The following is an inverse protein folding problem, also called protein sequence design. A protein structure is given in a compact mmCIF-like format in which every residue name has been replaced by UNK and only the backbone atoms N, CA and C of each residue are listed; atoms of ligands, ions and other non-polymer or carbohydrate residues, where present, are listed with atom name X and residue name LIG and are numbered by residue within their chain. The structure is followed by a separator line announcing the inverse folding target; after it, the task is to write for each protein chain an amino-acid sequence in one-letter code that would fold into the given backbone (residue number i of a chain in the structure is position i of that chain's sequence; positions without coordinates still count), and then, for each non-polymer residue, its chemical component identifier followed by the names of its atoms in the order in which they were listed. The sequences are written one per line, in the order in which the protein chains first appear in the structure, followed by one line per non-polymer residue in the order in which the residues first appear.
data_IF_219687390735
#
_entry.id   IF_219687390735
#
_cell.length_a   1.000
_cell.length_b   1.000
_cell.length_c   1.000
_cell.angle_alpha   90.00
_cell.angle_beta   90.00
_cell.angle_gamma   90.00
#
_symmetry.space_group_name_H-M   'P 1'
#
loop_
_entity.id
_entity.type
_entity.pdbx_description
1 polymer ?
#
# COMPACT_ATOMS: atom_id res chain seq x y z
N UNK A 1 17.52 12.06 26.85
CA UNK A 1 17.59 10.84 26.39
C UNK A 1 16.28 11.19 24.86
N UNK A 2 16.99 10.91 23.51
CA UNK A 2 15.65 10.63 22.55
C UNK A 2 15.09 9.28 22.71
N UNK A 3 13.95 9.48 22.71
CA UNK A 3 12.87 8.68 22.58
C UNK A 3 12.80 7.73 21.37
N UNK A 4 13.31 7.93 19.98
CA UNK A 4 14.00 7.36 18.99
C UNK A 4 15.10 6.83 19.34
N UNK A 5 15.83 6.74 20.55
CA UNK A 5 16.87 5.36 20.95
C UNK A 5 16.45 3.83 21.25
N UNK A 6 15.31 4.30 22.18
CA UNK A 6 14.86 3.01 22.87
C UNK A 6 14.00 1.96 21.71
N UNK A 7 13.35 2.69 20.68
CA UNK A 7 12.74 2.06 20.30
C UNK A 7 13.42 1.39 18.94
N UNK A 8 14.56 1.41 18.20
CA UNK A 8 15.39 0.99 16.99
C UNK A 8 15.52 -0.17 17.58
N UNK A 9 15.62 -0.72 19.12
CA UNK A 9 15.88 -2.19 19.32
C UNK A 9 14.66 -3.15 19.15
N UNK A 10 13.76 -3.00 19.08
CA UNK A 10 12.72 -3.85 18.79
C UNK A 10 12.26 -3.81 17.39
N UNK A 11 12.24 -5.30 16.76
CA UNK A 11 11.68 -5.36 15.70
C UNK A 11 10.30 -5.13 15.50
N UNK A 12 9.72 -4.36 14.46
CA UNK A 12 8.66 -3.32 14.66
C UNK A 12 7.87 -3.67 12.67
N UNK A 13 6.56 -3.73 12.65
CA UNK A 13 5.93 -4.00 11.48
C UNK A 13 5.16 -2.56 11.26
N UNK A 14 5.36 -1.63 10.14
CA UNK A 14 5.04 -0.50 9.68
C UNK A 14 3.90 -1.24 8.89
N UNK A 15 2.43 -0.87 9.34
CA UNK A 15 1.07 -0.59 9.27
C UNK A 15 0.77 0.52 8.03
N UNK A 16 1.69 1.11 7.34
CA UNK A 16 1.18 2.45 6.49
C UNK A 16 2.44 3.01 5.81
N UNK A 17 2.47 2.46 4.65
CA UNK A 17 4.07 2.92 3.26
C UNK A 17 3.09 3.35 2.39
N UNK A 18 4.19 3.79 1.63
CA UNK A 18 3.64 4.49 -0.08
C UNK A 18 4.89 4.32 -0.53
N UNK A 19 5.19 3.83 -1.63
CA UNK A 19 6.28 4.40 -3.08
C UNK A 19 5.83 5.24 -4.09
N UNK A 20 6.48 5.81 -4.62
CA UNK A 20 5.92 6.85 -5.49
C UNK A 20 6.01 8.16 -5.86
N UNK A 21 5.67 9.07 -6.85
CA UNK A 21 6.28 10.37 -6.99
C UNK A 21 4.79 11.49 -6.25
N UNK A 22 5.48 12.01 -5.17
CA UNK A 22 4.05 12.83 -4.77
C UNK A 22 4.05 13.92 -5.22
N UNK A 23 3.62 14.70 -5.93
CA UNK A 23 4.34 16.09 -6.70
C UNK A 23 3.81 16.88 -5.74
N UNK A 24 3.73 18.67 -6.08
CA UNK A 24 3.29 19.70 -5.33
C UNK A 24 2.06 19.30 -4.34
N UNK A 25 2.19 19.85 -2.85
CA UNK A 25 3.29 20.58 -2.46
C UNK A 25 4.44 19.81 -1.84
N UNK A 26 4.22 17.96 -1.80
CA UNK A 26 5.53 17.53 -1.15
C UNK A 26 7.26 17.09 -1.95
N UNK A 27 6.75 17.19 -3.41
CA UNK A 27 7.91 17.19 -4.16
C UNK A 27 8.63 15.84 -3.97
N UNK A 28 8.22 14.67 -3.51
CA UNK A 28 8.64 13.80 -2.90
C UNK A 28 9.13 13.16 -4.13
N UNK A 29 10.23 11.91 -4.02
CA UNK A 29 10.39 10.75 -4.95
C UNK A 29 10.37 9.99 -4.01
N UNK A 30 9.81 8.60 -4.05
CA UNK A 30 10.37 7.34 -2.93
C UNK A 30 9.99 6.16 -3.61
N UNK A 31 11.06 5.11 -3.81
CA UNK A 31 11.22 4.41 -4.37
C UNK A 31 11.37 3.01 -3.41
N UNK A 32 10.98 1.79 -3.98
CA UNK A 32 11.30 0.70 -2.92
C UNK A 32 12.64 0.57 -2.29
N UNK A 33 13.73 0.67 -3.25
CA UNK A 33 14.89 0.90 -2.38
C UNK A 33 14.71 1.57 -1.10
N UNK A 34 14.78 2.84 -1.40
CA UNK A 34 14.43 3.87 -0.29
C UNK A 34 13.95 3.49 0.93
N UNK A 35 12.16 2.72 0.64
CA UNK A 35 11.83 2.00 1.73
C UNK A 35 12.73 1.13 2.25
N UNK A 36 13.45 0.30 1.66
CA UNK A 36 13.57 -1.06 2.39
C UNK A 36 15.23 -0.28 3.13
N UNK A 37 15.59 0.61 2.41
CA UNK A 37 16.76 0.81 3.17
C UNK A 37 16.55 1.70 4.69
N UNK A 38 15.19 2.57 4.35
CA UNK A 38 14.87 3.05 5.91
C UNK A 38 14.31 1.49 6.80
N UNK A 39 13.61 0.68 6.20
CA UNK A 39 13.22 -0.30 7.10
C UNK A 39 14.05 -1.05 7.87
N UNK A 40 15.38 -0.78 7.52
CA UNK A 40 16.65 -1.42 7.85
C UNK A 40 17.46 -0.59 9.30
N UNK A 41 17.51 0.43 8.41
CA UNK A 41 17.69 1.63 9.47
C UNK A 41 16.95 1.49 10.83
N UNK A 42 15.58 1.62 10.40
CA UNK A 42 14.63 1.70 11.60
C UNK A 42 13.89 0.61 12.36
N UNK A 43 14.99 -0.71 11.85
CA UNK A 43 14.51 -2.38 12.23
C UNK A 43 13.20 -2.51 12.00
N UNK A 44 12.61 -2.19 11.25
CA UNK A 44 11.46 -2.41 10.57
C UNK A 44 11.23 -3.93 9.83
N UNK A 45 10.50 -4.86 10.37
CA UNK A 45 10.71 -6.38 9.52
C UNK A 45 9.95 -6.64 8.26
N UNK A 46 8.59 -5.89 8.77
CA UNK A 46 7.77 -6.16 7.51
C UNK A 46 7.26 -4.70 7.25
N UNK A 47 6.40 -4.12 5.85
CA UNK A 47 5.46 -2.67 5.94
C UNK A 47 4.34 -3.50 5.29
N UNK A 48 3.19 -2.62 5.48
CA UNK A 48 2.09 -2.61 4.95
C UNK A 48 2.25 -1.96 3.76
N UNK A 49 2.90 -2.41 2.68
CA UNK A 49 2.66 -0.85 1.19
C UNK A 49 1.32 -0.98 0.63
N UNK A 50 0.87 0.46 0.88
CA UNK A 50 -0.47 0.90 0.23
C UNK A 50 0.16 1.63 -0.99
N UNK A 51 -0.92 0.97 -2.21
CA UNK A 51 -0.84 2.12 -3.39
C UNK A 51 -1.73 2.96 -3.37
N UNK A 52 -1.52 3.95 -3.85
CA UNK A 52 -2.31 5.58 -3.62
C UNK A 52 -2.90 6.01 -5.30
N UNK A 53 -2.83 4.51 -6.17
CA UNK A 53 -3.27 5.14 -7.50
C UNK A 53 -3.02 3.87 -8.49
N UNK A 54 -3.78 3.66 -9.72
CA UNK A 54 -3.29 2.59 -10.74
C UNK A 54 -1.73 2.52 -11.11
N UNK A 55 -1.11 3.62 -10.87
CA UNK A 55 0.38 3.33 -11.62
C UNK A 55 1.09 2.88 -10.04
N UNK A 56 0.50 3.47 -9.06
CA UNK A 56 1.39 2.29 -8.10
C UNK A 56 0.89 1.18 -8.01
N UNK A 57 -0.27 0.50 -8.40
CA UNK A 57 -0.42 -0.85 -7.92
C UNK A 57 0.85 -1.79 -8.38
N UNK A 58 1.12 -0.99 -10.06
CA UNK A 58 2.24 -1.39 -10.72
C UNK A 58 3.22 -1.44 -10.13
N UNK A 59 4.13 -0.74 -9.38
CA UNK A 59 5.18 -0.04 -8.66
C UNK A 59 5.19 -1.41 -7.06
N UNK A 60 4.03 -1.42 -6.98
CA UNK A 60 3.39 -2.20 -5.23
C UNK A 60 3.59 -3.49 -5.89
N UNK A 61 3.27 -3.83 -6.94
CA UNK A 61 3.56 -5.58 -7.69
C UNK A 61 5.18 -5.77 -7.83
N UNK A 62 5.56 -4.83 -8.89
CA UNK A 62 7.53 -5.05 -8.49
C UNK A 62 7.79 -5.52 -7.36
N UNK A 63 7.94 -4.30 -6.02
CA UNK A 63 8.24 -4.01 -4.85
C UNK A 63 7.94 -5.30 -4.15
N UNK A 64 6.91 -5.89 -4.18
CA UNK A 64 6.37 -6.98 -3.62
C UNK A 64 7.57 -8.93 -4.55
N UNK A 65 7.28 -8.67 -5.56
CA UNK A 65 8.04 -9.85 -6.38
C UNK A 65 9.34 -9.71 -6.02
N UNK A 66 10.08 -8.85 -6.03
CA UNK A 66 11.48 -8.30 -5.10
C UNK A 66 11.87 -8.99 -3.77
N UNK A 67 10.97 -8.08 -3.04
CA UNK A 67 10.87 -8.43 -1.44
C UNK A 67 9.54 -8.96 -0.84
N UNK A 68 9.03 -10.39 -1.29
CA UNK A 68 7.72 -10.81 -0.68
C UNK A 68 8.06 -11.11 1.01
N UNK A 69 8.91 -11.30 1.52
CA UNK A 69 9.50 -11.36 3.02
C UNK A 69 8.99 -10.02 3.69
N UNK A 70 9.18 -9.11 2.97
CA UNK A 70 9.82 -7.93 3.86
C UNK A 70 7.90 -6.53 3.30
N UNK A 71 7.04 -7.01 2.10
CA UNK A 71 5.97 -6.29 1.78
C UNK A 71 5.39 -7.05 1.89
N UNK A 72 3.75 -6.58 2.65
CA UNK A 72 2.78 -7.01 2.24
C UNK A 72 1.97 -5.73 1.36
N UNK A 73 1.85 -6.22 0.23
CA UNK A 73 1.14 -5.03 -0.57
C UNK A 73 -0.61 -5.15 -0.32
N UNK A 74 -1.10 -3.85 -0.81
CA UNK A 74 -2.67 -3.63 -0.80
C UNK A 74 -2.66 -2.61 -2.31
N UNK A 75 -3.60 -3.28 -2.65
CA UNK A 75 -3.89 -2.79 -3.99
C UNK A 75 -4.86 -1.43 -3.42
N UNK A 76 -4.75 -0.33 -4.27
CA UNK A 76 -5.56 0.54 -4.58
C UNK A 76 -6.85 0.68 -5.36
N UNK A 77 -8.25 0.37 -4.77
CA UNK A 77 -9.28 0.46 -6.02
C UNK A 77 -9.71 2.14 -5.79
N UNK A 78 -10.32 2.04 -6.92
CA UNK A 78 -11.95 3.62 -6.92
C UNK A 78 -13.32 2.42 -7.01
N UNK A 79 -13.72 1.88 -5.98
CA UNK A 79 -15.16 1.19 -5.76
C UNK A 79 -16.31 2.08 -6.67
N UNK A 80 -16.35 3.45 -6.94
CA UNK A 80 -17.00 4.46 -7.97
C UNK A 80 -17.18 3.61 -9.47
N UNK A 81 -15.67 3.02 -9.81
CA UNK A 81 -15.91 2.65 -11.38
C UNK A 81 -16.63 1.07 -11.55
N UNK A 82 -16.90 0.67 -10.38
CA UNK A 82 -17.53 -0.21 -10.40
C UNK A 82 -17.07 -1.70 -10.40
N UNK A 83 -17.80 -2.35 -11.89
CA UNK A 83 -17.41 -3.55 -11.94
C UNK A 83 -15.74 -4.18 -12.48
N UNK A 84 -15.03 -3.24 -13.52
CA UNK A 84 -13.90 -2.86 -13.81
C UNK A 84 -13.00 -3.05 -12.43
N UNK A 85 -13.10 -2.04 -11.41
CA UNK A 85 -12.44 -2.27 -10.15
C UNK A 85 -12.43 -3.13 -9.17
N UNK A 86 -13.62 -4.60 -9.45
CA UNK A 86 -13.69 -5.29 -9.02
C UNK A 86 -12.67 -6.23 -9.28
N UNK A 87 -13.51 -6.76 -10.72
CA UNK A 87 -12.83 -7.44 -11.57
C UNK A 87 -11.02 -7.38 -11.62
N UNK A 88 -10.25 -5.93 -11.06
CA UNK A 88 -8.94 -6.01 -11.09
C UNK A 88 -8.72 -6.44 -9.76
N UNK A 89 -9.25 -5.80 -8.82
CA UNK A 89 -8.72 -6.69 -7.39
C UNK A 89 -9.13 -8.06 -6.88
N UNK A 90 -9.96 -8.64 -7.65
CA UNK A 90 -9.92 -9.89 -7.86
C UNK A 90 -8.72 -10.36 -8.27
N UNK A 91 -7.98 -9.70 -9.38
CA UNK A 91 -6.80 -10.00 -10.06
C UNK A 91 -5.73 -10.16 -9.36
N UNK A 92 -5.67 -9.07 -9.07
CA UNK A 92 -4.26 -8.43 -7.47
C UNK A 92 -4.42 -9.66 -6.99
N UNK A 93 -5.79 -9.84 -6.38
CA UNK A 93 -5.58 -10.59 -4.88
C UNK A 93 -5.66 -12.15 -5.19
N UNK A 94 -5.80 -12.79 -6.19
CA UNK A 94 -5.92 -14.24 -6.83
C UNK A 94 -4.42 -14.20 -7.86
N UNK A 95 -3.54 -13.58 -8.18
CA UNK A 95 -2.60 -13.78 -9.54
C UNK A 95 -1.92 -13.10 -8.76
N UNK A 96 -1.42 -11.67 -8.52
CA UNK A 96 -0.63 -11.36 -8.24
C UNK A 96 -0.46 -11.25 -6.26
N UNK A 97 -1.10 -12.00 -5.80
CA UNK A 97 -1.20 -12.00 -4.57
C UNK A 97 -0.84 -11.28 -3.68
N UNK A 98 -1.95 -10.01 -3.75
CA UNK A 98 -1.98 -8.85 -2.95
C UNK A 98 -2.82 -8.96 -1.06
N UNK A 99 -2.65 -9.05 -0.28
CA UNK A 99 -3.33 -8.90 1.63
C UNK A 99 -5.00 -8.42 1.17
N UNK A 100 -4.97 -7.65 0.28
CA UNK A 100 -6.41 -7.03 0.64
C UNK A 100 -6.25 -5.42 -0.61
N UNK A 101 -7.43 -4.76 -0.24
CA UNK A 101 -7.73 -3.69 -0.85
C UNK A 101 -6.70 -2.51 -0.06
N UNK A 102 -6.72 -0.95 -0.59
CA UNK A 102 -6.76 0.21 -0.12
C UNK A 102 -7.71 0.95 -0.60
N UNK A 103 -9.02 1.86 0.26
CA UNK A 103 -9.97 2.31 -0.43
C UNK A 103 -9.64 3.80 0.41
N UNK A 104 -9.62 4.76 -0.57
CA UNK A 104 -9.50 6.23 -0.75
C UNK A 104 -10.79 7.14 -0.58
N UNK A 105 -11.69 6.98 -0.24
CA UNK A 105 -12.85 7.35 -0.15
C UNK A 105 -12.80 8.73 -0.32
N UNK A 106 -12.03 9.72 0.55
CA UNK A 106 -12.14 10.72 0.45
C UNK A 106 -11.88 11.48 -0.73
N UNK A 107 -10.64 10.69 -1.52
CA UNK A 107 -10.53 11.42 -2.63
C UNK A 107 -10.83 10.89 -4.17
N UNK A 108 -11.51 9.82 -3.56
CA UNK A 108 -12.36 8.98 -5.24
C UNK A 108 -13.50 9.16 -4.90
N UNK A 109 -14.27 10.16 -4.17
CA UNK A 109 -15.45 11.04 -3.96
C UNK A 109 -16.59 9.95 -3.68
N UNK A 110 -16.62 9.16 -2.91
CA UNK A 110 -17.67 7.96 -2.30
C UNK A 110 -17.51 8.29 -0.63
N UNK A 111 -18.62 7.47 -0.17
CA UNK A 111 -18.96 7.60 1.58
C UNK A 111 -17.67 6.32 1.74
N UNK A 112 -17.71 6.09 2.85
CA UNK A 112 -16.73 4.78 3.33
C UNK A 112 -17.88 3.34 3.84
N UNK A 113 -19.13 4.33 3.69
CA UNK A 113 -20.43 3.04 3.75
C UNK A 113 -21.15 2.91 2.22
N UNK A 114 -20.76 3.65 1.28
CA UNK A 114 -21.92 3.59 0.01
C UNK A 114 -21.50 2.13 -0.35
N UNK A 115 -22.91 1.28 -0.44
CA UNK A 115 -23.12 0.49 -1.34
C UNK A 115 -22.23 -0.37 -2.18
N UNK A 116 -21.38 0.71 -2.91
CA UNK A 116 -20.16 0.24 -4.08
C UNK A 116 -18.59 -0.45 -3.40
N UNK A 117 -18.97 -0.45 -1.47
CA UNK A 117 -17.76 -0.72 -0.66
C UNK A 117 -17.91 -2.16 -0.39
N UNK A 118 -19.21 -2.64 -0.31
CA UNK A 118 -19.80 -4.04 -0.38
C UNK A 118 -19.12 -5.19 -1.26
N UNK A 119 -19.18 -5.07 -2.17
CA UNK A 119 -18.50 -6.34 -3.40
C UNK A 119 -16.82 -6.16 -2.67
N UNK A 120 -16.18 -5.23 -2.41
CA UNK A 120 -15.00 -5.34 -2.29
C UNK A 120 -14.50 -5.94 -0.91
N UNK A 121 -15.70 -6.48 -0.05
CA UNK A 121 -16.08 -7.25 1.39
C UNK A 121 -16.01 -8.47 1.25
N UNK A 122 -16.33 -8.97 -0.21
CA UNK A 122 -17.09 -10.18 -0.97
C UNK A 122 -15.39 -11.12 -1.37
N UNK A 123 -14.36 -10.23 -2.07
CA UNK A 123 -13.26 -10.76 -2.29
C UNK A 123 -12.44 -11.09 -1.85
#
# INVERSE_FOLDING_TARGET
MSITSDFSKFKKIDAHSHIGIFGSPFNIHFNADLLLKQMEEFNIEKTILCSDGPHTNEETVAAFKAHPDKIIPLMWINCAEGKPAYDALEHYIRDEHFAGAKLQSLFDGYCADDPCVDPVAEI
#
